data_IF_743860703945
#
_entry.id   IF_743860703945
#
_cell.length_a   1.000
_cell.length_b   1.000
_cell.length_c   1.000
_cell.angle_alpha   90.00
_cell.angle_beta   90.00
_cell.angle_gamma   90.00
#
_symmetry.space_group_name_H-M   'P 1'
#
loop_
_entity.id
_entity.type
_entity.pdbx_description
1 polymer ?
#
# COMPACT_ATOMS: atom_id res chain seq x y z
N UNK A 1 -7.94 -3.72 9.46
CA UNK A 1 -7.68 -5.35 10.42
C UNK A 1 -8.20 -6.55 10.53
N UNK A 2 -10.05 -6.15 10.06
CA UNK A 2 -10.32 -7.13 10.35
C UNK A 2 -10.61 -8.19 9.00
N UNK A 3 -10.54 -7.52 8.16
CA UNK A 3 -10.47 -7.73 6.48
C UNK A 3 -9.10 -8.71 6.33
N UNK A 4 -7.83 -8.50 6.53
CA UNK A 4 -6.01 -8.71 6.64
C UNK A 4 -6.62 -10.24 7.15
N UNK A 5 -7.46 -10.60 8.46
CA UNK A 5 -6.91 -11.71 8.88
C UNK A 5 -8.01 -12.94 8.21
N UNK A 6 -9.60 -12.02 7.99
CA UNK A 6 -10.35 -12.88 7.28
C UNK A 6 -9.57 -13.57 5.93
N UNK A 7 -8.97 -12.78 5.40
CA UNK A 7 -8.39 -13.35 3.58
C UNK A 7 -7.00 -14.23 4.43
N UNK A 8 -6.44 -14.32 5.44
CA UNK A 8 -5.91 -15.58 5.68
C UNK A 8 -6.26 -16.80 6.24
N UNK A 9 -7.29 -16.21 7.30
CA UNK A 9 -8.44 -17.87 7.36
C UNK A 9 -8.91 -18.56 6.55
N UNK A 10 -9.32 -17.37 4.83
CA UNK A 10 -9.69 -18.00 4.24
C UNK A 10 -8.89 -18.77 3.24
N UNK A 11 -7.50 -18.31 3.38
CA UNK A 11 -6.23 -19.06 2.55
C UNK A 11 -5.83 -20.25 3.29
N UNK A 12 -5.89 -20.29 4.42
CA UNK A 12 -5.86 -21.53 5.35
C UNK A 12 -6.85 -21.59 6.17
N UNK A 13 -7.92 -22.52 5.89
CA UNK A 13 -9.23 -22.81 6.53
C UNK A 13 -8.55 -24.11 7.02
N UNK A 14 -9.38 -23.87 8.39
CA UNK A 14 -9.11 -25.48 9.48
C UNK A 14 -10.43 -25.76 10.05
N UNK A 15 -10.61 -26.60 9.49
CA UNK A 15 -12.13 -27.96 10.15
C UNK A 15 -11.78 -28.28 11.21
N UNK A 16 -13.18 -28.37 12.08
CA UNK A 16 -13.18 -28.88 13.52
C UNK A 16 -12.52 -29.76 13.68
N UNK A 17 -12.42 -30.70 12.81
CA UNK A 17 -11.58 -32.07 13.15
C UNK A 17 -10.26 -31.55 13.31
N UNK A 18 -9.68 -30.71 12.17
CA UNK A 18 -8.16 -30.16 12.40
C UNK A 18 -7.79 -29.50 14.01
N UNK A 19 -9.23 -28.43 14.30
CA UNK A 19 -9.05 -27.42 15.17
C UNK A 19 -9.01 -29.14 16.64
N UNK A 20 -9.70 -29.88 16.77
CA UNK A 20 -9.63 -30.85 17.50
C UNK A 20 -8.96 -31.87 17.60
N UNK A 21 -7.87 -32.22 16.92
CA UNK A 21 -6.75 -32.42 16.70
C UNK A 21 -5.37 -31.33 16.76
N UNK A 22 -5.25 -30.33 16.84
CA UNK A 22 -4.69 -29.50 17.30
C UNK A 22 -4.50 -29.33 18.50
N UNK A 23 -5.47 -29.11 19.59
CA UNK A 23 -6.06 -29.24 20.68
C UNK A 23 -5.49 -30.59 21.50
N UNK A 24 -5.49 -31.38 21.14
CA UNK A 24 -4.87 -32.54 21.47
C UNK A 24 -3.62 -32.49 21.55
N UNK A 25 -3.21 -32.41 20.54
CA UNK A 25 -1.23 -32.23 20.54
C UNK A 25 -0.73 -31.00 21.33
N UNK A 26 -1.79 -29.89 21.54
CA UNK A 26 -1.22 -28.93 22.59
C UNK A 26 -0.89 -29.68 24.14
N UNK A 27 -2.37 -30.28 24.60
CA UNK A 27 -2.03 -31.50 25.79
C UNK A 27 -0.98 -31.86 25.24
N UNK A 28 -0.82 -33.05 24.52
CA UNK A 28 0.57 -33.87 24.23
C UNK A 28 1.92 -32.88 24.26
N UNK A 29 1.60 -31.58 24.58
CA UNK A 29 3.54 -30.69 24.40
C UNK A 29 4.09 -30.80 23.29
N UNK A 30 3.18 -31.45 21.92
CA UNK A 30 3.91 -31.57 20.84
C UNK A 30 3.81 -29.58 20.35
N UNK A 31 4.75 -29.31 20.14
CA UNK A 31 5.07 -27.60 18.96
C UNK A 31 4.12 -27.98 17.96
N UNK A 32 3.97 -26.84 17.53
CA UNK A 32 3.04 -26.43 16.30
C UNK A 32 3.96 -26.37 14.92
N UNK A 33 3.92 -26.67 13.75
CA UNK A 33 5.01 -26.46 12.40
C UNK A 33 3.86 -25.43 11.73
N UNK A 34 4.92 -24.56 11.04
CA UNK A 34 3.75 -23.31 10.72
C UNK A 34 4.93 -23.38 9.25
N UNK A 35 4.52 -22.99 8.18
CA UNK A 35 4.75 -23.39 6.68
C UNK A 35 5.37 -21.72 6.74
N UNK A 36 4.92 -20.34 7.23
CA UNK A 36 5.40 -19.32 7.25
C UNK A 36 3.92 -18.20 7.95
N UNK A 37 4.83 -17.16 8.25
CA UNK A 37 3.60 -16.12 9.13
C UNK A 37 2.48 -16.14 8.84
N UNK A 38 2.10 -16.00 7.97
CA UNK A 38 0.58 -15.77 7.45
C UNK A 38 0.01 -17.38 7.94
N UNK A 39 0.73 -18.03 7.83
CA UNK A 39 -0.27 -19.89 8.16
C UNK A 39 0.21 -20.15 9.62
N UNK A 40 1.03 -19.14 10.36
CA UNK A 40 0.92 -18.85 11.62
C UNK A 40 -0.21 -18.00 12.46
N UNK A 41 -0.20 -17.46 11.62
CA UNK A 41 -1.49 -15.63 12.15
C UNK A 41 -2.95 -16.63 11.73
N UNK A 42 -2.99 -17.47 10.97
CA UNK A 42 -4.31 -18.20 10.69
C UNK A 42 -4.86 -19.25 11.58
N UNK A 43 -3.67 -19.84 11.77
CA UNK A 43 -4.10 -20.80 12.27
C UNK A 43 -4.20 -20.73 14.01
N UNK A 44 -3.14 -19.78 14.66
CA UNK A 44 -3.19 -19.03 16.16
C UNK A 44 -4.76 -18.31 15.77
N UNK A 45 -4.53 -17.67 15.14
CA UNK A 45 -6.83 -16.95 15.40
C UNK A 45 -7.56 -18.10 15.41
N UNK A 46 -8.07 -18.72 14.70
CA UNK A 46 -8.58 -20.44 14.14
C UNK A 46 -8.62 -20.93 15.81
N UNK A 47 -7.50 -21.05 16.25
CA UNK A 47 -7.20 -22.14 17.58
C UNK A 47 -7.77 -20.75 18.89
N UNK A 48 -7.46 -19.80 18.95
CA UNK A 48 -8.41 -18.85 19.84
C UNK A 48 -9.64 -18.76 19.60
N UNK A 49 -9.78 -18.63 18.63
CA UNK A 49 -11.45 -18.78 18.27
C UNK A 49 -12.52 -19.91 18.94
N UNK A 50 -11.44 -21.06 18.66
CA UNK A 50 -11.81 -22.04 18.99
C UNK A 50 -12.11 -22.65 20.05
N UNK A 51 -11.53 -22.58 21.08
CA UNK A 51 -11.38 -22.38 22.49
C UNK A 51 -12.71 -21.17 22.95
N UNK A 52 -12.78 -19.82 22.57
CA UNK A 52 -13.51 -19.34 22.60
C UNK A 52 -15.17 -19.48 22.77
N UNK A 53 -15.37 -20.35 21.58
CA UNK A 53 -16.38 -21.03 20.90
C UNK A 53 -16.92 -22.24 22.16
N UNK A 54 -16.01 -22.82 22.28
CA UNK A 54 -16.06 -24.19 23.16
C UNK A 54 -16.34 -23.70 24.80
N UNK A 55 -16.24 -21.94 25.09
CA UNK A 55 -16.73 -21.27 26.13
C UNK A 55 -15.66 -21.18 27.34
N UNK A 56 -14.42 -21.33 27.29
CA UNK A 56 -13.23 -21.03 27.46
C UNK A 56 -13.35 -19.76 28.19
N UNK A 57 -12.91 -19.57 29.67
CA UNK A 57 -12.77 -18.34 30.13
C UNK A 57 -11.24 -18.03 29.84
N UNK A 58 -11.24 -16.48 29.48
CA UNK A 58 -9.73 -16.32 28.74
C UNK A 58 -8.63 -16.48 29.72
N UNK A 59 -9.00 -16.58 30.75
CA UNK A 59 -7.91 -16.73 32.04
C UNK A 59 -7.34 -18.20 31.84
N UNK A 60 -8.06 -19.27 31.42
CA UNK A 60 -7.97 -20.72 31.57
C UNK A 60 -7.29 -20.65 29.97
N UNK A 61 -7.56 -20.13 28.82
CA UNK A 61 -7.09 -20.36 27.70
C UNK A 61 -5.45 -19.90 27.95
N UNK A 62 -5.79 -18.69 28.69
CA UNK A 62 -3.60 -18.43 28.67
C UNK A 62 -3.52 -19.35 29.48
N UNK A 63 -3.66 -19.93 30.73
CA UNK A 63 -3.45 -21.58 31.35
C UNK A 63 -3.06 -22.49 30.48
N UNK A 64 -4.20 -23.12 29.96
CA UNK A 64 -4.07 -24.36 28.90
C UNK A 64 -3.01 -24.23 28.04
N UNK A 65 -2.67 -23.05 26.94
CA UNK A 65 -2.26 -22.88 25.90
C UNK A 65 -0.27 -22.04 26.38
N UNK A 66 -0.61 -21.76 27.78
CA UNK A 66 0.74 -21.20 28.03
C UNK A 66 2.04 -22.20 28.70
N UNK A 67 0.94 -23.58 29.12
CA UNK A 67 2.16 -24.46 29.90
C UNK A 67 2.88 -24.66 30.29
N UNK A 68 3.10 -23.69 31.44
CA UNK A 68 3.74 -22.85 32.57
C UNK A 68 3.98 -23.59 34.05
N UNK A 69 4.82 -23.21 34.97
CA UNK A 69 4.32 -23.45 36.35
C UNK A 69 3.80 -22.58 36.94
N UNK A 70 3.90 -21.01 36.53
CA UNK A 70 3.23 -19.65 36.79
C UNK A 70 2.39 -19.04 36.27
N UNK A 71 1.57 -18.05 36.98
CA UNK A 71 0.52 -17.79 36.14
C UNK A 71 1.16 -16.64 34.78
N UNK A 72 2.15 -15.66 35.04
CA UNK A 72 2.79 -14.88 34.91
C UNK A 72 3.73 -15.64 33.79
N UNK A 73 4.59 -16.98 33.58
CA UNK A 73 4.73 -17.58 32.81
C UNK A 73 4.20 -18.31 31.75
N UNK A 74 3.48 -18.61 32.16
CA UNK A 74 1.62 -19.31 31.39
C UNK A 74 0.89 -17.91 30.25
N UNK A 75 1.28 -16.79 30.79
CA UNK A 75 0.26 -15.40 30.16
C UNK A 75 1.59 -15.30 29.39
N UNK A 76 3.00 -15.00 29.84
CA UNK A 76 4.07 -14.83 28.64
C UNK A 76 4.53 -15.66 27.39
N UNK A 77 3.93 -16.81 27.73
CA UNK A 77 3.93 -18.24 26.82
C UNK A 77 2.56 -17.96 26.04
N UNK A 78 1.90 -17.67 26.50
CA UNK A 78 0.51 -17.75 25.32
C UNK A 78 0.83 -16.30 24.47
N UNK A 79 0.87 -15.19 25.44
CA UNK A 79 1.22 -13.72 24.73
C UNK A 79 2.54 -14.13 23.36
N UNK A 80 3.55 -14.50 23.76
CA UNK A 80 4.42 -14.72 22.64
C UNK A 80 4.57 -15.70 21.54
N UNK A 81 3.71 -17.14 21.99
CA UNK A 81 3.53 -17.84 21.19
C UNK A 81 2.20 -17.87 20.35
N UNK A 82 1.14 -17.63 20.78
CA UNK A 82 0.10 -17.41 20.29
C UNK A 82 -0.54 -15.56 19.72
N UNK A 83 -0.31 -14.77 20.51
CA UNK A 83 -0.61 -13.50 20.71
C UNK A 83 0.08 -12.56 19.56
N UNK A 84 1.48 -12.95 19.69
CA UNK A 84 2.61 -11.94 19.50
C UNK A 84 2.38 -12.55 17.62
N UNK A 85 2.37 -13.39 17.57
CA UNK A 85 2.51 -13.57 15.98
C UNK A 85 2.00 -13.43 14.91
N UNK A 86 0.58 -12.95 15.49
CA UNK A 86 -0.60 -12.53 14.82
C UNK A 86 -0.50 -11.44 14.73
N UNK A 87 -0.11 -10.84 15.90
CA UNK A 87 0.16 -8.80 15.72
C UNK A 87 0.93 -8.63 15.06
N UNK A 88 2.44 -9.19 14.89
CA UNK A 88 3.36 -8.88 13.86
C UNK A 88 2.76 -9.26 12.64
N UNK A 89 2.36 -10.28 12.30
CA UNK A 89 2.02 -10.40 10.91
C UNK A 89 0.58 -9.19 10.67
N UNK A 90 -0.41 -8.69 11.51
CA UNK A 90 -1.56 -7.99 11.81
C UNK A 90 -0.07 -6.46 11.32
N UNK A 91 0.68 -6.35 12.09
CA UNK A 91 1.67 -4.73 11.97
C UNK A 91 2.44 -5.12 10.40
N UNK A 92 2.62 -6.21 10.11
CA UNK A 92 3.68 -5.98 8.89
C UNK A 92 3.08 -5.80 7.80
N UNK A 93 1.62 -6.50 7.90
CA UNK A 93 0.85 -6.32 6.77
C UNK A 93 -0.23 -5.60 6.80
N UNK A 94 0.15 -4.37 7.65
CA UNK A 94 -0.88 -2.98 7.87
C UNK A 94 0.04 -2.23 7.87
N UNK A 95 1.48 -2.59 8.00
CA UNK A 95 2.56 -1.30 7.93
C UNK A 95 2.78 -1.39 6.55
N UNK A 96 3.39 -2.36 5.59
CA UNK A 96 3.97 -1.88 4.56
C UNK A 96 3.20 -1.21 3.23
N UNK A 97 1.59 -1.19 3.51
CA UNK A 97 0.76 -0.98 2.66
C UNK A 97 0.10 0.37 3.02
N UNK A 98 0.15 0.60 4.41
CA UNK A 98 -0.21 2.07 4.83
C UNK A 98 1.05 2.81 4.88
N UNK A 99 2.30 2.39 4.71
CA UNK A 99 3.93 3.28 4.99
C UNK A 99 4.12 3.53 3.47
N UNK A 100 3.79 2.96 2.86
CA UNK A 100 4.43 3.43 1.19
C UNK A 100 3.58 4.59 1.06
N UNK A 101 1.86 4.67 1.33
CA UNK A 101 1.04 5.71 0.97
C UNK A 101 1.68 6.85 1.83
N UNK A 102 1.43 6.61 3.65
CA UNK A 102 1.88 7.20 4.16
C UNK A 102 3.50 8.74 3.43
N UNK A 103 4.37 7.50 2.95
CA UNK A 103 5.64 8.08 2.70
C UNK A 103 5.22 9.03 1.10
N UNK A 104 4.46 8.61 0.22
CA UNK A 104 4.18 9.58 -0.90
C UNK A 104 2.96 10.50 -0.64
N UNK A 105 2.57 10.61 0.60
CA UNK A 105 1.78 11.62 1.07
C UNK A 105 2.15 12.44 1.68
N UNK A 106 3.50 11.97 2.95
CA UNK A 106 4.73 13.05 3.42
C UNK A 106 5.27 13.98 2.56
N UNK A 107 5.77 12.97 1.28
CA UNK A 107 6.25 12.59 -0.23
C UNK A 107 5.48 14.33 -0.47
N UNK A 108 4.46 14.41 -1.11
CA UNK A 108 3.58 15.48 -1.70
C UNK A 108 3.39 16.55 -0.39
N UNK A 109 3.10 16.40 0.76
CA UNK A 109 3.24 17.71 1.55
C UNK A 109 4.73 18.30 1.65
N UNK A 110 6.08 17.30 1.96
CA UNK A 110 7.42 17.87 1.39
C UNK A 110 7.74 18.89 0.22
N UNK A 111 7.06 18.35 -0.72
CA UNK A 111 7.29 18.93 -2.18
C UNK A 111 6.46 19.71 -2.50
N UNK A 112 5.11 19.99 -1.69
CA UNK A 112 4.15 21.45 -1.88
C UNK A 112 4.78 22.30 -1.10
N UNK A 113 4.93 22.20 0.09
CA UNK A 113 5.59 23.00 1.08
C UNK A 113 6.83 23.67 1.17
N UNK A 114 8.00 22.68 0.55
CA UNK A 114 9.28 23.50 0.77
C UNK A 114 10.00 23.42 -0.82
N UNK A 115 9.68 22.27 -1.57
CA UNK A 115 10.65 22.09 -2.77
C UNK A 115 9.96 22.22 -4.07
N UNK A 116 8.80 22.81 -3.87
CA UNK A 116 8.16 23.48 -5.51
C UNK A 116 8.63 23.94 -6.25
N UNK A 117 9.57 25.35 -5.54
CA UNK A 117 9.76 26.79 -6.83
C UNK A 117 11.22 25.64 -7.03
N UNK A 118 11.84 25.13 -6.28
CA UNK A 118 13.33 24.13 -6.69
C UNK A 118 12.88 23.24 -7.78
N UNK A 119 11.81 22.40 -7.44
CA UNK A 119 11.35 21.29 -8.50
C UNK A 119 10.88 22.11 -9.84
N UNK A 120 10.02 23.40 -9.54
CA UNK A 120 9.42 23.67 -10.71
C UNK A 120 10.41 24.00 -11.69
N UNK A 121 12.14 25.12 -11.12
CA UNK A 121 12.55 25.68 -11.87
C UNK A 121 13.66 25.11 -12.17
N UNK A 122 13.94 23.85 -11.76
CA UNK A 122 14.32 22.68 -12.40
C UNK A 122 14.33 22.07 -14.08
N UNK A 123 12.93 21.66 -13.39
CA UNK A 123 11.38 21.49 -14.99
C UNK A 123 11.59 22.59 -15.88
N UNK A 124 11.52 23.45 -15.84
CA UNK A 124 11.32 24.53 -16.36
C UNK A 124 12.66 24.83 -17.30
N UNK A 125 13.99 24.46 -16.51
CA UNK A 125 14.89 24.29 -17.08
C UNK A 125 15.60 23.76 -18.04
N UNK A 126 14.91 22.46 -17.92
CA UNK A 126 15.83 21.34 -18.58
C UNK A 126 15.30 21.27 -20.00
N UNK A 127 15.98 20.88 -20.36
CA UNK A 127 15.89 20.72 -21.97
C UNK A 127 15.42 19.52 -22.65
N UNK A 128 15.85 18.33 -22.19
CA UNK A 128 14.75 16.71 -21.71
C UNK A 128 14.93 15.80 -20.52
N UNK A 129 14.31 14.79 -20.36
CA UNK A 129 14.32 14.52 -19.50
C UNK A 129 13.17 14.73 -18.16
N UNK A 130 12.10 15.50 -18.61
CA UNK A 130 11.61 16.25 -17.53
C UNK A 130 11.12 15.15 -16.55
N UNK A 131 10.37 14.04 -16.62
CA UNK A 131 10.30 13.23 -15.82
C UNK A 131 11.12 12.63 -14.62
N UNK A 132 12.15 12.88 -15.02
CA UNK A 132 13.51 11.50 -14.20
C UNK A 132 13.78 12.66 -13.12
N UNK A 133 13.43 13.94 -13.42
CA UNK A 133 13.63 15.32 -12.17
C UNK A 133 12.84 14.86 -11.06
N UNK A 134 11.39 14.51 -11.48
CA UNK A 134 10.85 14.48 -10.06
C UNK A 134 10.74 12.70 -9.91
N UNK A 135 11.29 11.78 -10.31
CA UNK A 135 11.88 10.91 -10.11
C UNK A 135 12.59 10.67 -9.39
N UNK A 136 13.77 11.18 -9.61
CA UNK A 136 15.73 10.98 -8.55
C UNK A 136 14.81 12.05 -7.22
N UNK A 137 13.50 12.72 -7.67
CA UNK A 137 13.65 13.55 -6.08
C UNK A 137 13.16 12.27 -5.16
N UNK A 138 12.30 11.82 -5.99
CA UNK A 138 11.31 10.85 -5.37
C UNK A 138 11.99 9.74 -4.83
N UNK A 139 12.92 8.95 -5.75
CA UNK A 139 13.52 7.92 -5.10
C UNK A 139 14.20 8.51 -3.82
N UNK A 140 15.32 9.07 -4.39
CA UNK A 140 16.38 9.68 -3.21
C UNK A 140 15.54 10.00 -1.93
N UNK A 141 14.36 10.75 -1.83
CA UNK A 141 13.49 10.85 -0.51
C UNK A 141 13.13 9.23 0.11
N UNK A 142 12.65 8.33 -1.08
CA UNK A 142 12.23 7.43 -0.65
C UNK A 142 13.36 6.25 0.00
N UNK A 143 14.45 6.29 -0.61
CA UNK A 143 15.65 5.86 -0.20
C UNK A 143 16.08 6.83 1.44
N UNK A 144 15.79 7.77 1.70
CA UNK A 144 16.43 8.39 2.67
C UNK A 144 15.23 8.19 3.90
N UNK A 145 13.96 7.47 3.43
CA UNK A 145 13.14 7.09 4.44
C UNK A 145 13.23 5.44 4.27
N UNK A 146 14.08 4.71 3.98
CA UNK A 146 14.50 3.11 4.51
C UNK A 146 13.77 2.41 3.41
N UNK A 147 13.04 3.66 2.59
CA UNK A 147 12.67 2.27 1.22
C UNK A 147 13.87 1.19 0.13
N UNK A 148 14.56 0.57 0.80
CA UNK A 148 15.33 -0.22 0.14
C UNK A 148 15.30 -0.69 -1.32
N UNK A 149 16.10 0.14 -2.46
CA UNK A 149 16.70 0.08 -3.74
C UNK A 149 15.35 0.13 -4.37
N UNK A 150 15.12 1.50 -4.25
CA UNK A 150 14.29 2.30 -5.28
C UNK A 150 14.26 2.51 -6.40
N UNK A 151 14.56 1.55 -7.64
CA UNK A 151 15.09 1.18 -8.86
C UNK A 151 14.27 1.28 -9.92
N UNK A 152 14.55 1.97 -11.15
CA UNK A 152 13.76 1.68 -12.47
C UNK A 152 14.40 0.10 -12.84
N UNK A 153 12.83 -0.58 -12.98
CA UNK A 153 13.48 -1.82 -13.15
C UNK A 153 14.26 -2.09 -14.45
N UNK A 154 14.88 -3.20 -14.74
CA UNK A 154 15.26 -3.75 -15.68
C UNK A 154 13.82 -4.19 -16.57
N UNK A 155 14.00 -4.55 -18.27
CA UNK A 155 12.80 -4.66 -18.99
C UNK A 155 12.02 -5.47 -18.83
N UNK A 156 10.59 -4.89 -18.18
CA UNK A 156 9.11 -6.05 -18.10
C UNK A 156 8.60 -6.69 -19.95
N UNK A 157 7.97 -7.51 -19.61
CA UNK A 157 7.25 -7.31 -20.92
C UNK A 157 6.48 -6.26 -21.57
N UNK A 158 6.25 -5.93 -20.47
CA UNK A 158 5.19 -4.61 -20.64
C UNK A 158 5.69 -3.07 -21.10
N UNK A 159 7.03 -2.94 -19.95
CA UNK A 159 7.77 -1.41 -20.09
C UNK A 159 9.03 -1.95 -19.30
N UNK A 160 8.89 -0.45 -18.63
CA UNK A 160 9.68 0.04 -17.72
C UNK A 160 8.83 0.54 -16.29
N UNK A 161 8.46 0.43 -15.23
CA UNK A 161 7.82 1.09 -14.67
C UNK A 161 9.08 2.29 -13.74
N UNK A 162 8.98 3.40 -13.63
CA UNK A 162 9.45 4.73 -13.40
C UNK A 162 10.18 3.94 -11.47
N UNK A 163 9.18 3.56 -10.87
CA UNK A 163 10.20 3.49 -9.73
C UNK A 163 9.27 1.42 -9.18
N UNK A 164 10.23 1.09 -8.72
CA UNK A 164 10.10 -0.72 -8.46
C UNK A 164 11.29 -0.40 -7.58
N UNK A 165 11.00 -0.44 -6.15
CA UNK A 165 11.71 -0.65 -5.08
C UNK A 165 11.55 -2.39 -4.46
N UNK A 166 12.81 -2.91 -4.11
CA UNK A 166 12.40 -4.13 -3.32
C UNK A 166 12.52 -5.55 -4.21
N UNK A 167 12.94 -5.44 -5.73
CA UNK A 167 13.00 -6.44 -6.56
C UNK A 167 13.30 -7.33 -6.14
N UNK A 168 14.34 -7.79 -5.51
CA UNK A 168 14.97 -9.07 -4.79
C UNK A 168 13.96 -9.47 -3.57
N UNK A 169 12.95 -8.59 -2.96
CA UNK A 169 11.99 -9.28 -2.02
C UNK A 169 10.52 -9.70 -2.72
N UNK A 170 9.82 -10.50 -2.06
CA UNK A 170 8.59 -10.51 -2.28
C UNK A 170 7.61 -9.89 -2.20
N UNK A 171 8.00 -8.40 -2.01
CA UNK A 171 7.10 -7.00 -2.35
C UNK A 171 7.23 -6.29 -2.97
N UNK A 172 7.92 -6.04 -4.24
CA UNK A 172 7.98 -4.93 -4.87
C UNK A 172 7.53 -3.92 -4.86
N UNK A 173 7.30 -2.51 -4.65
CA UNK A 173 6.68 -1.18 -4.85
C UNK A 173 6.85 -0.89 -6.21
N UNK A 174 5.00 -0.77 -7.04
CA UNK A 174 4.55 -0.28 -8.33
C UNK A 174 4.36 1.02 -8.45
N UNK A 175 4.95 2.12 -8.90
CA UNK A 175 4.52 3.47 -8.74
C UNK A 175 5.17 3.77 -10.67
N UNK A 176 4.03 4.34 -10.55
CA UNK A 176 4.13 5.30 -12.26
C UNK A 176 4.39 6.53 -11.89
N UNK A 177 5.15 7.50 -12.45
CA UNK A 177 5.09 8.74 -12.39
C UNK A 177 4.25 9.92 -13.94
N UNK A 178 3.99 10.65 -13.37
CA UNK A 178 2.79 11.59 -14.71
C UNK A 178 3.13 13.11 -14.48
N UNK A 179 3.96 13.68 -15.47
CA UNK A 179 3.51 15.14 -15.72
C UNK A 179 2.65 15.87 -16.12
N UNK A 180 1.96 16.50 -15.47
CA UNK A 180 0.71 17.51 -15.97
C UNK A 180 1.36 18.93 -16.11
N UNK A 181 1.63 19.13 -17.45
CA UNK A 181 1.98 21.29 -18.02
C UNK A 181 0.76 21.20 -19.06
N UNK A 182 0.13 21.80 -19.55
CA UNK A 182 -0.81 22.00 -20.56
C UNK A 182 0.40 23.23 -21.60
N UNK A 183 1.41 23.56 -21.12
CA UNK A 183 2.44 24.36 -22.23
C UNK A 183 2.82 23.21 -22.95
N UNK A 184 3.70 22.15 -22.49
CA UNK A 184 4.13 21.18 -23.36
C UNK A 184 2.88 20.16 -23.71
N UNK A 185 1.86 20.04 -23.83
CA UNK A 185 0.98 19.45 -23.87
C UNK A 185 0.64 18.21 -23.57
N UNK A 186 1.37 18.16 -22.43
CA UNK A 186 0.64 17.06 -21.40
C UNK A 186 -0.67 16.95 -20.36
N UNK A 187 -1.05 16.79 -20.36
CA UNK A 187 -2.99 17.20 -20.76
C UNK A 187 -3.67 15.21 -19.62
N UNK A 188 -4.87 15.64 -19.32
CA UNK A 188 -5.57 14.49 -19.19
C UNK A 188 -5.06 13.14 -18.87
N UNK A 189 -5.05 12.83 -20.65
CA UNK A 189 -4.47 11.41 -21.58
C UNK A 189 -2.86 10.89 -21.05
N UNK A 190 -2.17 11.90 -20.36
CA UNK A 190 -1.23 11.59 -19.74
C UNK A 190 -1.13 10.60 -18.25
N UNK A 191 -2.10 10.94 -17.30
CA UNK A 191 -2.75 10.58 -16.11
C UNK A 191 -3.61 9.14 -16.78
N UNK A 192 -4.52 9.06 -17.64
CA UNK A 192 -4.93 7.92 -18.18
C UNK A 192 -3.83 7.10 -18.55
N UNK A 193 -3.13 7.28 -19.38
CA UNK A 193 -1.76 6.86 -19.88
C UNK A 193 -0.96 6.06 -18.66
N UNK A 194 -0.64 7.02 -17.74
CA UNK A 194 -0.01 6.39 -16.59
C UNK A 194 -0.45 4.87 -15.58
N UNK A 195 -2.53 5.55 -15.42
CA UNK A 195 -3.06 4.71 -15.11
C UNK A 195 -3.07 3.15 -15.63
N UNK A 196 -3.22 3.65 -17.11
CA UNK A 196 -2.84 2.28 -17.40
C UNK A 196 -1.39 1.75 -17.67
N UNK A 197 -0.29 2.20 -17.33
CA UNK A 197 0.63 1.97 -16.87
C UNK A 197 1.08 1.07 -15.50
N UNK A 198 0.89 1.70 -14.58
CA UNK A 198 0.28 1.33 -13.44
C UNK A 198 -0.19 0.02 -12.79
N UNK A 199 -1.37 -0.31 -13.70
CA UNK A 199 -2.43 -1.49 -13.78
C UNK A 199 -1.51 -2.62 -14.40
N UNK A 200 -0.55 -2.27 -15.76
CA UNK A 200 0.06 -3.03 -16.29
C UNK A 200 1.43 -3.74 -15.52
N UNK A 201 1.95 -2.62 -14.46
CA UNK A 201 2.83 -3.06 -13.21
C UNK A 201 2.88 -3.80 -12.90
N UNK A 202 1.64 -3.50 -11.88
CA UNK A 202 0.58 -4.23 -10.59
C UNK A 202 0.30 -5.78 -11.65
N UNK A 203 -0.35 -5.68 -12.83
CA UNK A 203 -0.48 -7.56 -12.82
C UNK A 203 0.94 -8.09 -13.36
N UNK A 204 1.82 -7.46 -14.03
CA UNK A 204 3.23 -7.82 -14.36
C UNK A 204 3.96 -8.83 -13.04
N UNK A 205 3.96 -7.88 -11.57
CA UNK A 205 4.52 -7.96 -10.48
C UNK A 205 3.51 -8.63 -9.75
N UNK A 206 2.43 -9.45 -9.93
CA UNK A 206 1.41 -9.57 -9.22
C UNK A 206 0.99 -8.87 -7.98
N UNK A 207 1.03 -7.22 -7.97
CA UNK A 207 0.58 -6.44 -6.78
C UNK A 207 -0.89 -6.20 -6.73
N UNK A 208 -1.45 -6.35 -5.39
CA UNK A 208 -2.61 -5.85 -5.15
C UNK A 208 -2.86 -4.47 -5.15
N UNK A 209 -1.76 -3.73 -5.03
CA UNK A 209 -2.04 -2.24 -4.54
C UNK A 209 -0.90 -1.15 -5.73
N UNK A 210 -0.86 -0.85 -6.31
CA UNK A 210 -0.12 0.39 -7.76
C UNK A 210 -0.35 1.92 -7.31
N UNK A 211 0.90 2.55 -7.41
CA UNK A 211 0.80 3.99 -7.05
C UNK A 211 0.88 4.75 -8.27
N UNK A 212 0.16 5.80 -8.43
CA UNK A 212 0.08 7.22 -9.48
C UNK A 212 0.29 8.45 -8.94
N UNK A 213 1.65 9.18 -9.07
CA UNK A 213 2.03 10.40 -8.53
C UNK A 213 1.91 10.89 -9.77
N UNK A 214 1.44 12.35 -9.89
CA UNK A 214 0.88 13.22 -10.67
C UNK A 214 1.82 14.58 -10.63
N UNK A 215 2.36 14.77 -10.93
CA UNK A 215 3.38 16.37 -10.71
C UNK A 215 2.22 17.34 -11.63
N UNK A 216 1.43 17.95 -11.20
CA UNK A 216 0.91 19.52 -11.46
C UNK A 216 1.28 20.66 -11.77
N UNK A 217 2.06 20.96 -12.73
CA UNK A 217 2.50 22.20 -13.14
C UNK A 217 1.76 23.29 -13.61
N UNK A 218 0.51 22.73 -13.61
CA UNK A 218 -0.26 24.09 -14.11
C UNK A 218 -1.13 24.68 -12.38
N UNK A 219 -2.12 25.75 -12.77
CA UNK A 219 -2.73 26.45 -12.05
C UNK A 219 -3.92 25.43 -11.98
N UNK A 220 -4.56 24.39 -12.12
CA UNK A 220 -5.42 23.82 -11.90
C UNK A 220 -5.31 22.76 -10.77
N UNK A 221 -6.94 22.36 -10.48
CA UNK A 221 -7.18 21.74 -9.53
C UNK A 221 -7.65 20.25 -10.53
N UNK A 222 -6.72 19.00 -10.89
CA UNK A 222 -7.01 17.79 -11.07
C UNK A 222 -8.42 17.00 -10.13
N UNK A 223 -9.39 16.44 -10.80
CA UNK A 223 -10.08 15.98 -9.88
C UNK A 223 -10.40 14.93 -10.74
N UNK A 224 -10.00 13.49 -10.13
CA UNK A 224 -10.67 12.00 -10.31
C UNK A 224 -12.45 12.06 -10.14
N UNK A 225 -13.07 11.88 -11.04
CA UNK A 225 -14.73 11.71 -10.86
C UNK A 225 -15.18 10.53 -10.85
N UNK A 226 -15.62 9.96 -9.70
CA UNK A 226 -15.57 8.81 -8.97
C UNK A 226 -17.40 8.87 -9.17
N UNK A 227 -17.69 7.33 -9.01
CA UNK A 227 -19.32 7.93 -9.60
C UNK A 227 -19.98 7.54 -7.78
N UNK A 228 -19.23 7.02 -7.11
CA UNK A 228 -19.21 7.34 -5.80
C UNK A 228 -18.59 8.30 -4.78
N UNK A 229 -19.24 9.38 -4.56
CA UNK A 229 -18.04 10.23 -3.42
C UNK A 229 -17.57 9.76 -2.21
N UNK A 230 -16.00 9.28 -2.36
CA UNK A 230 -15.23 9.08 -1.16
C UNK A 230 -14.72 10.47 -0.79
N UNK A 231 -14.81 10.38 0.70
CA UNK A 231 -14.02 11.94 1.50
C UNK A 231 -12.74 10.93 1.65
N UNK A 232 -12.48 10.06 1.01
CA UNK A 232 -10.95 9.92 1.41
C UNK A 232 -9.38 10.00 0.74
N UNK A 233 -8.60 10.73 1.09
CA UNK A 233 -6.94 11.39 0.49
C UNK A 233 -6.32 9.92 0.71
N UNK A 234 -5.39 9.87 -0.35
CA UNK A 234 -5.60 10.41 -2.10
C UNK A 234 -6.69 9.57 -2.44
N UNK A 235 -7.20 10.34 -3.70
CA UNK A 235 -7.99 9.44 -4.49
C UNK A 235 -7.20 7.92 -5.07
N UNK A 236 -8.55 7.10 -4.52
CA UNK A 236 -8.45 5.89 -4.72
C UNK A 236 -9.07 5.06 -5.67
N UNK A 237 -8.48 4.52 -6.45
CA UNK A 237 -9.45 3.80 -7.52
C UNK A 237 -9.21 2.51 -7.57
N UNK A 238 -10.38 1.16 -7.35
CA UNK A 238 -10.85 0.17 -8.06
C UNK A 238 -10.81 -0.57 -8.73
N UNK A 239 -9.83 -1.75 -9.43
CA UNK A 239 -10.04 -2.12 -10.72
C UNK A 239 -9.32 -3.44 -10.91
N UNK A 240 -9.84 -4.75 -10.97
CA UNK A 240 -9.72 -6.12 -11.24
C UNK A 240 -9.16 -6.33 -10.15
N UNK A 241 -10.20 -5.90 -9.06
CA UNK A 241 -10.04 -6.53 -7.48
C UNK A 241 -8.62 -6.09 -6.70
N UNK A 242 -8.10 -4.81 -7.70
CA UNK A 242 -7.16 -4.44 -7.09
C UNK A 242 -6.70 -2.93 -6.83
N UNK A 243 -6.31 -2.08 -5.28
CA UNK A 243 -6.45 -1.00 -5.21
C UNK A 243 -5.50 0.09 -6.25
N UNK A 244 -5.69 1.31 -6.74
CA UNK A 244 -4.67 2.31 -7.21
C UNK A 244 -4.89 3.43 -6.63
N UNK A 245 -3.87 4.34 -6.09
CA UNK A 245 -3.76 5.26 -5.48
C UNK A 245 -3.54 6.26 -6.05
N UNK A 246 -3.91 7.19 -6.31
CA UNK A 246 -3.65 8.56 -7.38
C UNK A 246 -3.17 9.57 -6.50
N UNK A 247 -2.26 10.24 -6.45
CA UNK A 247 -1.41 11.52 -5.49
C UNK A 247 -0.93 12.60 -6.43
N UNK A 248 -2.27 13.76 -6.71
CA UNK A 248 -1.64 14.37 -7.17
C UNK A 248 -0.31 15.57 -6.56
N UNK A 249 0.42 16.25 -7.11
CA UNK A 249 1.43 17.08 -6.47
C UNK A 249 1.18 18.29 -7.11
N UNK A 250 1.19 19.19 -6.43
CA UNK A 250 1.18 20.61 -6.90
C UNK A 250 2.27 21.69 -7.19
N UNK A 251 3.03 21.73 -8.00
CA UNK A 251 3.85 22.67 -8.08
C UNK A 251 4.18 24.22 -8.25
N UNK A 252 2.38 24.00 -9.07
CA UNK A 252 2.87 25.68 -9.80
C UNK A 252 1.85 26.63 -7.94
N UNK A 253 2.59 28.11 -8.42
CA UNK A 253 2.18 28.80 -7.39
C UNK A 253 0.83 29.26 -7.63
N UNK A 254 -0.12 29.10 -7.04
CA UNK A 254 -1.15 30.38 -6.99
C UNK A 254 -0.75 31.52 -6.77
N UNK A 255 -1.12 32.76 -7.31
CA UNK A 255 -1.48 33.80 -6.62
C UNK A 255 -2.26 33.65 -5.50
N UNK A 256 -1.74 34.60 -4.87
CA UNK A 256 -2.73 35.15 -3.07
C UNK A 256 -4.17 34.41 -3.62
N UNK A 257 -4.85 34.30 -2.60
CA UNK A 257 -6.17 33.67 -2.85
C UNK A 257 -7.21 34.92 -2.98
N UNK A 258 -6.68 36.02 -2.40
CA UNK A 258 -7.16 37.25 -3.44
C UNK A 258 -7.12 37.56 -4.20
N UNK A 259 -6.35 36.99 -5.43
CA UNK A 259 -5.69 36.91 -7.07
C UNK A 259 -6.68 36.04 -7.76
N UNK A 260 -6.65 35.28 -6.95
CA UNK A 260 -7.22 33.80 -7.75
C UNK A 260 -8.31 34.08 -7.86
N UNK A 261 -8.85 34.21 -9.14
CA UNK A 261 -10.55 34.34 -10.09
C UNK A 261 -10.53 33.27 -9.42
N UNK A 262 -11.82 32.57 -10.45
CA UNK A 262 -12.60 31.52 -10.15
C UNK A 262 -11.23 30.26 -10.13
N UNK A 263 -11.27 29.23 -9.46
CA UNK A 263 -10.80 28.07 -9.59
C UNK A 263 -11.13 26.98 -10.75
N UNK A 264 -10.00 26.82 -11.29
CA UNK A 264 -10.26 26.20 -13.02
C UNK A 264 -9.73 24.67 -12.38
N UNK A 265 -10.82 23.37 -12.66
CA UNK A 265 -10.88 22.21 -12.90
C UNK A 265 -9.90 21.56 -13.91
N UNK A 266 -9.58 20.60 -13.86
CA UNK A 266 -9.68 19.79 -14.62
C UNK A 266 -9.83 18.36 -14.27
N UNK A 267 -11.54 17.97 -15.10
CA UNK A 267 -12.09 16.70 -14.49
C UNK A 267 -11.71 15.25 -15.39
N UNK A 268 -11.54 14.56 -14.37
CA UNK A 268 -11.15 13.13 -15.24
C UNK A 268 -12.13 12.12 -14.90
N UNK A 269 -13.12 11.63 -15.20
CA UNK A 269 -13.91 10.62 -15.63
C UNK A 269 -13.23 9.19 -14.66
N UNK A 270 -13.88 8.69 -13.60
CA UNK A 270 -13.28 7.24 -13.65
C UNK A 270 -13.62 6.52 -14.86
N UNK A 271 -14.35 6.75 -15.50
CA UNK A 271 -14.11 5.77 -16.88
C UNK A 271 -13.38 6.14 -17.85
N UNK A 272 -12.97 7.05 -17.85
CA UNK A 272 -11.77 7.54 -18.73
C UNK A 272 -10.71 6.36 -18.76
N UNK A 273 -10.04 6.77 -17.35
CA UNK A 273 -9.14 5.66 -16.85
C UNK A 273 -8.93 4.12 -17.70
N UNK A 274 -10.47 3.94 -17.92
CA UNK A 274 -10.55 2.48 -18.23
C UNK A 274 -10.33 2.31 -19.65
N UNK A 275 -10.82 3.63 -20.12
CA UNK A 275 -10.74 3.29 -21.95
C UNK A 275 -9.69 2.73 -22.26
N UNK A 276 -8.61 2.78 -22.00
CA UNK A 276 -7.18 1.75 -22.31
C UNK A 276 -7.41 0.31 -21.75
N UNK A 277 -7.28 -0.08 -21.21
CA UNK A 277 -8.04 -1.11 -20.17
C UNK A 277 -8.98 -2.84 -20.87
N UNK A 278 -9.93 -2.04 -21.79
CA UNK A 278 -10.66 -2.95 -21.92
C UNK A 278 -10.91 -2.43 -23.58
#
# INVERSE_FOLDING_TARGET
MNAIIEQCISDNPLDETSLEEMEDQLDNRFGFSFNNEKHAAAVLYQMIKHFERKGYEPVNIAFNLGAASSFDDCLDNFLNNFVEPIVVYIQDNLEHKSFILYLLLRYKMRTEWFLRENLYNQYKSATSNYEQIFEDDLRLFLFDQGVDYPFSTPSSASGRADIVSQLDSKDPLVLEIKVFDKEKSYTKKRIVNGFTQVVKYANDYHKDTGYLVVFNLDNVEIVINKNEPEKQLPTVVHFNNKTYHIIIINLKREASASKLGQLKTEIIHESELYEQLV
#
